data_IF_228744419861
#
_entry.id   IF_228744419861
#
_cell.length_a   1.000
_cell.length_b   1.000
_cell.length_c   1.000
_cell.angle_alpha   90.00
_cell.angle_beta   90.00
_cell.angle_gamma   90.00
#
_symmetry.space_group_name_H-M   'P 1'
#
loop_
_entity.id
_entity.type
_entity.pdbx_description
1 polymer ?
#
# COMPACT_ATOMS: atom_id res chain seq x y z
N UNK A 1 7.50 -20.86 15.26
CA UNK A 1 6.62 -20.78 13.44
C UNK A 1 7.91 -21.15 12.72
N UNK A 2 6.79 -22.93 12.13
CA UNK A 2 7.90 -23.01 11.00
C UNK A 2 7.86 -22.19 9.97
N UNK A 3 9.30 -21.96 8.84
CA UNK A 3 9.13 -20.95 7.68
C UNK A 3 7.96 -20.90 6.79
N UNK A 4 7.64 -21.93 6.77
CA UNK A 4 6.38 -22.28 5.59
C UNK A 4 5.39 -21.31 6.04
N UNK A 5 5.35 -21.78 7.30
CA UNK A 5 3.56 -20.54 7.27
C UNK A 5 3.65 -18.90 7.44
N UNK A 6 4.58 -19.02 8.13
CA UNK A 6 5.51 -17.25 7.99
C UNK A 6 5.09 -16.67 6.34
N UNK A 7 5.53 -17.93 5.74
CA UNK A 7 5.78 -17.45 4.15
C UNK A 7 4.19 -16.89 3.79
N UNK A 8 3.32 -18.06 4.10
CA UNK A 8 1.97 -18.20 3.83
C UNK A 8 1.30 -17.11 4.00
N UNK A 9 1.55 -16.70 5.93
CA UNK A 9 0.67 -15.00 6.00
C UNK A 9 1.45 -14.29 5.46
N UNK A 10 2.55 -13.68 4.92
CA UNK A 10 3.20 -12.90 4.18
C UNK A 10 2.26 -12.77 3.07
N UNK A 11 2.33 -13.77 2.30
CA UNK A 11 1.56 -13.60 0.65
C UNK A 11 0.00 -13.79 0.75
N UNK A 12 -0.79 -14.52 1.94
CA UNK A 12 -1.81 -13.55 1.58
C UNK A 12 -2.11 -12.67 2.08
N UNK A 13 -1.54 -11.67 2.71
CA UNK A 13 -1.56 -10.53 3.25
C UNK A 13 -1.04 -9.61 2.12
N UNK A 14 -0.39 -10.15 0.96
CA UNK A 14 -0.44 -9.01 -0.08
C UNK A 14 -1.23 -8.35 -0.77
N UNK A 15 -2.28 -8.83 -1.09
CA UNK A 15 -3.29 -8.56 -1.51
C UNK A 15 -3.84 -7.28 -0.92
N UNK A 16 -4.31 -7.31 0.27
CA UNK A 16 -4.96 -6.27 1.38
C UNK A 16 -4.03 -5.40 1.36
N UNK A 17 -2.73 -5.56 1.12
CA UNK A 17 -1.87 -3.91 1.17
C UNK A 17 -1.93 -3.55 0.09
N UNK A 18 -1.84 -4.32 -1.56
CA UNK A 18 -2.16 -3.09 -3.02
C UNK A 18 -3.98 -2.80 -2.36
N UNK A 19 -4.81 -3.58 -1.36
CA UNK A 19 -6.13 -2.72 -1.20
C UNK A 19 -5.70 -1.61 -0.62
N UNK A 20 -4.88 -1.44 0.45
CA UNK A 20 -4.64 -0.26 1.42
C UNK A 20 -4.25 0.93 1.02
N UNK A 21 -2.68 0.69 -0.06
CA UNK A 21 -3.39 1.82 -1.14
C UNK A 21 -3.82 2.66 -1.77
N UNK A 22 -4.49 1.51 -2.69
CA UNK A 22 -5.67 1.87 -3.60
C UNK A 22 -6.01 2.74 -2.65
N UNK A 23 -6.89 2.02 -1.54
CA UNK A 23 -7.77 3.16 -0.58
C UNK A 23 -7.47 4.34 -0.48
N UNK A 24 -6.02 4.46 -0.18
CA UNK A 24 -5.88 5.91 0.37
C UNK A 24 -5.23 6.33 -0.80
N UNK A 25 -5.42 6.18 -2.05
CA UNK A 25 -5.54 7.20 -3.52
C UNK A 25 -6.64 7.51 -3.49
N UNK A 26 -7.66 7.05 -3.37
CA UNK A 26 -8.66 7.36 -3.50
C UNK A 26 -9.59 8.01 -2.59
N UNK A 27 -9.08 8.23 -1.53
CA UNK A 27 -9.38 9.03 -0.27
C UNK A 27 -8.69 10.44 -0.31
N UNK A 28 -7.74 10.64 -1.15
CA UNK A 28 -6.82 11.85 -1.80
C UNK A 28 -7.58 12.35 -3.05
N UNK A 29 -7.83 11.44 -3.90
CA UNK A 29 -8.99 11.96 -5.16
C UNK A 29 -10.14 12.71 -4.34
N UNK A 30 -11.02 11.54 -3.44
CA UNK A 30 -12.01 12.30 -2.99
C UNK A 30 -12.03 13.84 -2.28
N UNK A 31 -10.99 13.79 -1.31
CA UNK A 31 -11.13 15.13 -0.75
C UNK A 31 -10.32 16.29 -1.80
N UNK A 32 -9.93 15.97 -3.02
CA UNK A 32 -9.80 16.81 -4.35
C UNK A 32 -10.52 17.25 -4.95
N UNK A 33 -12.00 16.19 -5.22
CA UNK A 33 -12.65 16.60 -5.63
C UNK A 33 -14.50 17.47 -4.87
N UNK A 34 -13.52 17.19 -3.58
CA UNK A 34 -14.40 17.80 -2.86
C UNK A 34 -14.43 19.30 -2.59
N UNK A 35 -12.83 19.63 -2.60
CA UNK A 35 -12.12 20.64 -2.76
C UNK A 35 -12.72 21.64 -3.87
N UNK A 36 -12.42 20.90 -5.15
CA UNK A 36 -12.92 21.76 -6.28
C UNK A 36 -14.34 21.95 -6.08
N UNK A 37 -15.33 21.42 -6.43
CA UNK A 37 -16.38 21.10 -5.86
C UNK A 37 -16.99 22.74 -5.20
N UNK A 38 -16.31 22.62 -3.63
CA UNK A 38 -16.79 23.39 -3.08
C UNK A 38 -15.68 25.08 -3.30
N UNK A 39 -15.18 25.39 -4.21
CA UNK A 39 -14.53 25.90 -4.51
C UNK A 39 -16.13 26.93 -5.93
N UNK A 40 -15.81 26.21 -6.93
CA UNK A 40 -17.33 25.91 -8.11
C UNK A 40 -18.29 26.53 -7.29
N UNK A 41 -18.97 25.87 -6.08
CA UNK A 41 -20.02 26.13 -5.78
C UNK A 41 -20.20 27.82 -4.62
N UNK A 42 -18.84 28.02 -3.83
CA UNK A 42 -19.00 28.94 -3.14
C UNK A 42 -18.14 29.82 -3.22
N UNK A 43 -16.98 29.84 -4.46
CA UNK A 43 -16.12 31.36 -4.66
C UNK A 43 -15.07 30.95 -4.03
N UNK A 44 -14.99 30.42 -2.67
CA UNK A 44 -13.74 30.37 -1.96
C UNK A 44 -13.71 29.33 -0.89
N UNK A 45 -12.77 28.34 -0.66
CA UNK A 45 -12.47 27.18 0.06
C UNK A 45 -12.61 28.06 1.36
N UNK A 46 -14.02 26.90 2.19
CA UNK A 46 -14.44 27.20 3.85
C UNK A 46 -14.29 26.37 4.45
N UNK A 47 -13.78 25.59 4.36
CA UNK A 47 -13.41 24.29 5.07
C UNK A 47 -11.52 24.00 4.77
N UNK A 48 -11.11 24.64 6.08
CA UNK A 48 -9.19 24.47 6.29
C UNK A 48 -8.94 23.14 6.36
N UNK A 49 -10.18 22.05 6.76
CA UNK A 49 -9.16 20.78 7.27
C UNK A 49 -9.20 19.49 6.28
N UNK A 50 -9.30 20.36 4.85
CA UNK A 50 -9.28 19.39 3.28
C UNK A 50 -7.70 19.24 3.58
N UNK A 51 -6.79 20.22 3.61
CA UNK A 51 -5.63 20.48 3.32
C UNK A 51 -4.65 19.00 4.63
N UNK A 52 -5.34 19.08 5.61
CA UNK A 52 -5.46 18.06 6.76
C UNK A 52 -5.19 16.80 6.23
N UNK A 53 -7.16 16.49 5.86
CA UNK A 53 -6.95 15.02 5.20
C UNK A 53 -6.50 14.63 4.36
N UNK A 54 -5.62 15.43 3.21
CA UNK A 54 -5.21 15.02 2.00
C UNK A 54 -3.79 14.73 2.90
N UNK A 55 -3.45 15.69 3.91
CA UNK A 55 -1.72 15.28 4.19
C UNK A 55 -1.91 14.04 5.27
N UNK A 56 -3.08 13.92 5.89
CA UNK A 56 -3.53 12.15 6.37
C UNK A 56 -3.14 10.99 5.79
N UNK A 57 -4.37 11.25 4.58
CA UNK A 57 -4.05 10.06 3.30
C UNK A 57 -2.95 9.49 2.55
N UNK A 58 -2.39 11.16 2.50
CA UNK A 58 -1.00 10.98 1.73
C UNK A 58 0.39 10.24 2.60
N UNK A 59 -0.22 10.50 3.95
CA UNK A 59 0.94 9.57 5.07
C UNK A 59 0.89 8.27 4.70
N UNK A 60 -0.84 8.36 5.15
CA UNK A 60 -1.06 6.78 4.69
C UNK A 60 -0.72 5.73 3.15
N UNK A 61 -0.62 6.60 2.20
CA UNK A 61 -0.39 5.86 0.96
C UNK A 61 0.65 5.67 0.53
N UNK A 62 2.00 6.92 1.07
CA UNK A 62 3.55 6.63 1.47
C UNK A 62 3.99 5.23 2.45
N UNK A 63 3.10 5.01 3.26
CA UNK A 63 3.08 4.02 4.23
C UNK A 63 2.69 3.02 4.21
N UNK A 64 1.80 2.95 3.36
CA UNK A 64 1.59 1.56 2.24
C UNK A 64 2.19 1.03 1.63
N UNK A 65 3.26 1.93 0.67
CA UNK A 65 4.01 1.82 0.09
C UNK A 65 5.43 0.75 0.83
N UNK A 66 5.73 1.41 1.60
CA UNK A 66 6.58 0.75 2.61
C UNK A 66 6.41 -0.75 2.80
N UNK A 67 4.70 -0.75 2.95
CA UNK A 67 4.23 -2.44 3.49
C UNK A 67 4.43 -2.96 2.03
N UNK A 68 4.18 -2.62 1.35
CA UNK A 68 4.05 -3.67 0.18
C UNK A 68 5.25 -4.09 -0.57
N UNK A 69 6.33 -3.18 -0.37
CA UNK A 69 8.15 -2.98 -0.69
C UNK A 69 8.50 -4.29 0.56
N UNK A 70 8.07 -4.19 1.56
CA UNK A 70 8.61 -4.70 3.04
C UNK A 70 8.18 -6.51 2.31
N UNK A 71 6.85 -6.80 2.34
CA UNK A 71 6.27 -7.70 2.44
C UNK A 71 6.30 -8.74 0.53
N UNK A 72 7.07 -7.64 -0.21
CA UNK A 72 7.17 -8.20 -1.88
C UNK A 72 9.07 -8.73 -1.32
N UNK A 73 9.51 -7.95 -0.95
CA UNK A 73 10.96 -8.43 -0.33
C UNK A 73 10.77 -9.36 0.66
N UNK A 74 9.87 -9.79 0.98
CA UNK A 74 10.35 -11.31 2.19
C UNK A 74 9.68 -12.70 1.35
N UNK A 75 8.43 -11.86 0.92
CA UNK A 75 8.39 -13.22 -0.08
C UNK A 75 9.13 -13.44 -1.09
N UNK A 76 10.33 -12.40 -1.71
CA UNK A 76 10.63 -12.45 -3.17
C UNK A 76 12.27 -12.91 -3.10
N UNK A 77 12.73 -11.94 -2.26
CA UNK A 77 14.34 -11.56 -2.17
C UNK A 77 14.37 -10.51 -2.76
N UNK A 78 13.98 -10.02 -3.98
CA UNK A 78 13.89 -9.52 -5.59
C UNK A 78 13.33 -8.09 -5.14
N UNK A 79 12.72 -7.44 -4.00
CA UNK A 79 12.45 -5.95 -4.07
C UNK A 79 13.13 -4.75 -3.10
N UNK A 80 14.54 -4.79 -3.01
CA UNK A 80 15.06 -3.84 -2.50
C UNK A 80 14.60 -2.43 -3.04
N UNK A 81 14.87 -1.37 -2.20
CA UNK A 81 14.51 -0.09 -2.85
C UNK A 81 15.05 0.36 -4.08
N UNK A 82 16.12 -0.23 -4.60
CA UNK A 82 16.42 -0.23 -5.78
C UNK A 82 15.80 -0.53 -7.04
N UNK A 83 15.04 -1.58 -6.73
CA UNK A 83 14.03 -2.44 -8.23
C UNK A 83 12.73 -1.41 -8.35
N UNK A 84 12.93 -0.15 -7.64
CA UNK A 84 11.52 0.53 -7.84
C UNK A 84 12.63 2.08 -8.03
N UNK A 85 13.24 2.03 -8.88
CA UNK A 85 14.15 3.68 -8.57
C UNK A 85 13.49 4.26 -10.08
N UNK A 86 13.62 3.66 -11.10
CA UNK A 86 12.68 3.58 -12.58
C UNK A 86 11.19 4.45 -12.15
N UNK A 87 10.86 4.75 -11.03
CA UNK A 87 9.24 5.01 -11.00
C UNK A 87 9.72 6.35 -11.03
N UNK A 88 8.66 7.12 -11.48
CA UNK A 88 8.59 8.65 -11.66
C UNK A 88 7.84 9.24 -10.28
N UNK A 89 8.67 10.10 -9.43
CA UNK A 89 8.47 10.28 -8.13
C UNK A 89 8.95 9.38 -7.21
N UNK A 90 9.68 8.18 -7.33
CA UNK A 90 10.31 7.01 -6.07
C UNK A 90 10.73 8.06 -5.04
N UNK A 91 11.56 8.56 -5.58
CA UNK A 91 12.17 9.13 -4.61
C UNK A 91 11.64 10.29 -3.24
N UNK A 92 10.59 10.84 -4.19
CA UNK A 92 9.37 11.81 -3.42
C UNK A 92 9.09 11.22 -2.13
N UNK A 93 7.91 9.90 -3.01
CA UNK A 93 7.39 9.30 -2.07
C UNK A 93 7.98 8.48 -0.94
N UNK A 94 9.04 7.51 -1.10
CA UNK A 94 10.21 7.44 -0.41
C UNK A 94 10.34 8.29 0.59
N UNK A 95 11.32 9.01 0.40
CA UNK A 95 11.51 9.93 1.32
C UNK A 95 10.23 11.13 2.57
N UNK A 96 9.57 11.28 1.46
CA UNK A 96 8.22 11.86 2.08
C UNK A 96 7.84 11.33 3.39
N UNK A 97 7.34 9.26 3.02
CA UNK A 97 7.63 8.69 4.51
C UNK A 97 8.45 8.82 5.27
N UNK A 98 9.90 8.73 4.98
CA UNK A 98 10.78 9.11 6.23
C UNK A 98 10.35 10.33 7.04
N UNK A 99 10.54 11.51 6.23
CA UNK A 99 10.56 12.87 6.56
C UNK A 99 9.18 12.82 7.33
N UNK A 100 7.89 12.66 7.17
CA UNK A 100 6.56 12.24 8.11
C UNK A 100 6.57 11.32 9.34
N UNK A 101 7.42 10.09 9.12
CA UNK A 101 7.90 9.43 10.46
C UNK A 101 8.78 10.21 11.60
N UNK A 102 9.66 11.14 11.21
CA UNK A 102 10.72 11.46 11.98
C UNK A 102 10.93 12.80 12.56
N UNK A 103 10.13 13.59 11.69
CA UNK A 103 10.09 15.19 12.23
C UNK A 103 8.29 15.47 12.47
N UNK A 104 7.67 14.22 11.44
CA UNK A 104 6.14 14.50 12.19
C UNK A 104 5.50 15.47 11.02
N UNK A 105 6.28 16.43 10.66
CA UNK A 105 5.82 17.97 9.62
C UNK A 105 4.93 17.07 8.62
N UNK A 106 4.08 17.94 7.89
CA UNK A 106 3.07 17.62 6.45
C UNK A 106 3.95 18.49 5.79
N UNK A 107 3.68 17.62 4.27
CA UNK A 107 4.49 17.87 3.30
C UNK A 107 3.70 19.06 2.82
N UNK A 108 2.65 18.23 2.17
CA UNK A 108 1.36 19.04 1.36
C UNK A 108 1.36 20.69 2.01
N UNK A 109 1.80 21.64 1.66
CA UNK A 109 1.43 23.05 2.15
C UNK A 109 1.03 24.00 1.36
N UNK A 110 0.82 23.50 0.06
CA UNK A 110 0.38 24.85 -0.74
C UNK A 110 -1.00 24.07 -1.95
N UNK A 111 -1.95 24.99 -1.88
CA UNK A 111 -2.97 25.20 -2.30
C UNK A 111 -3.40 25.96 -3.71
N UNK A 112 -3.62 25.69 -4.79
CA UNK A 112 -3.94 27.09 -6.10
C UNK A 112 -4.79 26.09 -7.21
N UNK A 113 -5.69 26.81 -7.00
CA UNK A 113 -6.78 26.53 -8.04
C UNK A 113 -7.66 25.41 -7.71
N UNK A 114 -7.91 25.00 -6.67
CA UNK A 114 -8.38 23.88 -5.88
C UNK A 114 -7.51 22.55 -6.07
N UNK A 115 -6.00 22.59 -6.09
CA UNK A 115 -5.01 21.49 -6.20
C UNK A 115 -4.55 21.95 -5.01
N UNK A 116 -3.87 20.65 -4.56
CA UNK A 116 -2.55 20.47 -3.57
C UNK A 116 -0.96 19.78 -4.10
N UNK A 117 -0.38 21.12 -3.67
CA UNK A 117 1.10 21.02 -3.68
C UNK A 117 1.84 20.68 -2.93
N UNK A 118 3.21 20.10 -2.90
CA UNK A 118 4.33 20.43 -1.83
C UNK A 118 4.85 22.18 -2.40
N UNK A 119 4.78 23.19 -1.36
CA UNK A 119 5.54 24.14 -1.34
C UNK A 119 7.15 23.58 -1.17
N UNK A 120 8.17 24.58 -2.21
CA UNK A 120 9.37 24.29 -2.47
C UNK A 120 10.14 25.14 -3.20
N UNK A 121 10.65 26.04 -2.18
CA UNK A 121 12.18 27.27 -3.05
C UNK A 121 13.39 26.57 -3.13
N UNK A 122 13.18 26.08 -4.74
CA UNK A 122 14.37 25.46 -5.42
C UNK A 122 14.12 23.71 -5.76
N UNK A 123 12.94 23.15 -6.15
CA UNK A 123 13.09 22.33 -6.36
C UNK A 123 13.32 21.02 -5.52
N UNK A 124 13.37 21.34 -4.13
CA UNK A 124 13.28 20.25 -2.85
C UNK A 124 12.92 20.85 -1.48
N UNK A 125 12.46 19.83 -0.63
CA UNK A 125 12.66 20.02 0.47
C UNK A 125 13.81 19.61 1.37
N UNK A 126 14.73 20.07 2.18
CA UNK A 126 15.30 19.68 2.94
C UNK A 126 14.34 19.44 4.57
N UNK A 127 14.92 18.03 5.04
CA UNK A 127 13.74 17.44 6.08
C UNK A 127 15.01 16.19 7.11
N UNK A 128 14.86 16.15 8.38
CA UNK A 128 15.85 15.19 8.72
C UNK A 128 15.47 13.47 8.93
N UNK A 129 16.01 12.77 8.92
CA UNK A 129 16.44 11.22 8.68
C UNK A 129 16.21 11.01 10.03
N UNK A 130 16.09 9.36 10.18
CA UNK A 130 16.12 8.87 11.46
C UNK A 130 17.31 8.74 12.75
N UNK A 131 18.57 8.79 12.02
CA UNK A 131 19.87 9.67 12.35
C UNK A 131 19.95 11.06 13.06
N UNK A 132 19.21 11.92 12.51
CA UNK A 132 18.93 13.45 12.38
C UNK A 132 20.03 13.80 11.65
N UNK A 133 20.20 13.12 10.50
CA UNK A 133 20.93 13.72 9.26
C UNK A 133 19.99 14.69 8.49
N UNK A 134 20.34 15.76 8.39
CA UNK A 134 19.33 16.84 6.65
C UNK A 134 19.62 16.04 5.54
N UNK A 135 18.21 15.77 4.54
CA UNK A 135 17.66 14.63 3.87
C UNK A 135 17.26 16.13 2.48
N UNK A 136 17.74 15.64 1.05
CA UNK A 136 17.05 16.54 0.17
C UNK A 136 15.62 15.75 -0.76
N UNK A 137 14.71 16.35 -0.21
CA UNK A 137 13.36 15.07 -0.80
C UNK A 137 13.54 16.26 -2.09
N UNK A 138 13.10 15.47 -3.32
CA UNK A 138 12.97 16.18 -4.42
C UNK A 138 11.50 16.25 -4.01
N UNK A 139 11.01 17.59 -4.91
CA UNK A 139 9.47 17.52 -4.65
C UNK A 139 8.82 17.67 -6.56
N UNK A 140 7.85 17.59 -6.28
CA UNK A 140 7.45 17.10 -7.60
C UNK A 140 6.56 18.47 -7.87
N UNK A 141 6.56 18.68 -9.58
CA UNK A 141 6.24 20.26 -9.99
C UNK A 141 4.80 20.15 -10.01
N UNK A 142 4.00 18.55 -10.22
CA UNK A 142 2.25 18.48 -10.11
C UNK A 142 1.63 18.10 -8.52
N UNK A 143 0.60 18.38 -8.63
CA UNK A 143 0.02 18.05 -7.86
C UNK A 143 0.30 17.04 -7.01
N UNK A 144 -0.69 16.48 -6.31
CA UNK A 144 -0.61 15.21 -5.27
C UNK A 144 -0.99 14.26 -6.07
N UNK A 145 -2.55 14.54 -6.45
CA UNK A 145 -3.61 13.72 -6.88
C UNK A 145 -2.48 12.86 -8.40
N UNK A 146 -2.38 13.76 -9.06
CA UNK A 146 -1.53 13.04 -10.32
C UNK A 146 -0.35 12.32 -9.67
N UNK A 147 0.67 12.79 -9.28
CA UNK A 147 1.89 12.01 -8.48
C UNK A 147 1.16 10.78 -8.09
N UNK A 148 0.51 10.82 -7.41
CA UNK A 148 0.27 9.86 -6.50
C UNK A 148 -0.39 8.73 -7.61
N UNK A 149 -1.53 9.00 -8.54
CA UNK A 149 -1.78 8.05 -9.67
C UNK A 149 -0.74 7.77 -10.34
N UNK A 150 0.05 8.19 -10.95
CA UNK A 150 1.23 8.12 -11.96
C UNK A 150 1.97 6.84 -11.29
N UNK A 151 2.33 7.20 -9.84
CA UNK A 151 3.46 6.36 -8.87
C UNK A 151 2.47 5.29 -9.17
N UNK A 152 1.53 5.00 -8.40
CA UNK A 152 0.84 4.13 -8.32
C UNK A 152 0.59 2.91 -9.06
N UNK A 153 0.24 3.97 -10.70
CA UNK A 153 0.13 2.71 -11.67
C UNK A 153 1.23 2.15 -11.66
N UNK A 154 3.02 2.89 -11.87
CA UNK A 154 4.17 2.35 -12.12
C UNK A 154 4.63 1.42 -11.34
N UNK A 155 4.33 1.26 -9.90
CA UNK A 155 4.23 0.37 -8.77
C UNK A 155 3.45 -0.61 -9.23
N UNK A 156 2.24 -1.04 -9.47
CA UNK A 156 1.75 -1.72 -10.30
C UNK A 156 2.40 -2.60 -11.37
N UNK A 157 3.18 -1.79 -12.17
CA UNK A 157 3.67 -2.57 -13.38
C UNK A 157 4.63 -3.38 -12.69
N UNK A 158 5.94 -2.58 -12.16
CA UNK A 158 7.02 -3.33 -11.25
C UNK A 158 6.26 -4.53 -10.48
N UNK A 159 5.27 -4.26 -9.86
CA UNK A 159 5.34 -5.59 -8.76
C UNK A 159 4.56 -6.75 -9.93
N UNK A 160 4.08 -6.45 -11.13
CA UNK A 160 3.47 -7.61 -11.57
C UNK A 160 5.32 -7.60 -12.58
N UNK A 161 6.10 -7.49 -13.11
CA UNK A 161 7.14 -7.59 -13.42
C UNK A 161 8.02 -8.97 -12.37
N UNK A 162 7.99 -8.15 -11.20
CA UNK A 162 8.50 -8.93 -9.89
C UNK A 162 8.00 -10.66 -9.60
N UNK A 163 6.16 -10.36 -9.69
CA UNK A 163 5.98 -11.85 -9.96
C UNK A 163 6.08 -12.45 -10.66
N UNK A 164 5.90 -11.98 -12.01
CA UNK A 164 6.04 -13.15 -13.08
C UNK A 164 7.38 -13.20 -13.48
N UNK A 165 8.40 -12.62 -12.78
CA UNK A 165 10.04 -12.83 -12.93
C UNK A 165 10.05 -14.11 -11.70
N UNK A 166 8.99 -14.29 -10.55
CA UNK A 166 9.12 -15.26 -9.46
C UNK A 166 7.77 -16.05 -9.20
N UNK A 167 7.37 -16.39 -9.94
CA UNK A 167 5.86 -16.80 -9.77
C UNK A 167 5.65 -18.13 -8.82
N UNK A 168 6.81 -19.20 -8.72
CA UNK A 168 6.76 -20.13 -7.25
C UNK A 168 7.11 -19.30 -6.05
N UNK A 169 7.60 -18.27 -6.43
CA UNK A 169 7.57 -17.21 -4.44
C UNK A 169 5.73 -16.69 -3.54
N UNK A 170 5.29 -17.23 -5.21
CA UNK A 170 3.61 -16.80 -4.47
C UNK A 170 2.51 -17.13 -4.34
N UNK A 171 3.46 -18.97 -4.64
CA UNK A 171 2.28 -19.73 -4.51
C UNK A 171 2.43 -20.75 -3.10
N UNK A 172 1.14 -20.42 -2.38
CA UNK A 172 0.65 -21.19 -1.00
C UNK A 172 0.14 -22.51 -1.15
N UNK A 173 0.25 -23.48 -0.73
CA UNK A 173 -0.31 -24.59 -0.83
C UNK A 173 -1.28 -24.65 0.42
N UNK A 174 -2.81 -25.31 0.25
CA UNK A 174 -3.86 -25.35 1.14
C UNK A 174 -3.26 -25.69 2.44
N UNK A 175 -2.48 -26.89 2.56
CA UNK A 175 -1.94 -27.12 3.58
C UNK A 175 -1.15 -26.41 4.25
N UNK A 176 -0.38 -25.30 3.62
CA UNK A 176 0.20 -24.43 4.58
C UNK A 176 -0.55 -23.38 5.21
N UNK A 177 -2.13 -23.02 4.13
CA UNK A 177 -3.04 -21.89 4.83
C UNK A 177 -3.60 -22.86 6.37
N UNK A 178 -3.84 -24.31 5.61
CA UNK A 178 -4.81 -24.55 6.77
C UNK A 178 -3.77 -25.02 8.08
N UNK A 179 -2.47 -25.36 8.16
CA UNK A 179 -1.55 -25.39 9.05
C UNK A 179 -1.45 -23.77 10.11
N UNK A 180 -0.86 -22.89 9.35
CA UNK A 180 -1.10 -21.46 9.65
C UNK A 180 -2.40 -20.91 9.86
N UNK A 181 -3.63 -21.43 9.87
CA UNK A 181 -4.87 -21.14 10.67
C UNK A 181 -5.24 -22.11 11.81
N UNK A 182 -5.04 -22.83 11.75
CA UNK A 182 -5.03 -24.03 13.24
C UNK A 182 -3.46 -23.41 14.08
N UNK A 183 -2.52 -23.20 13.75
CA UNK A 183 -1.81 -22.20 14.76
C UNK A 183 -2.34 -21.16 14.95
N UNK A 184 -2.84 -20.25 14.53
CA UNK A 184 -3.25 -19.29 14.49
C UNK A 184 -4.49 -19.65 15.29
N UNK A 185 -5.36 -19.96 15.61
CA UNK A 185 -6.44 -20.31 16.49
C UNK A 185 -5.63 -20.91 18.01
N UNK A 186 -5.20 -22.06 17.74
CA UNK A 186 -4.53 -22.44 18.92
C UNK A 186 -3.78 -21.51 19.58
N UNK A 187 -2.59 -20.79 19.14
CA UNK A 187 -1.91 -19.52 20.00
C UNK A 187 -2.89 -18.37 20.49
N UNK A 188 -4.08 -18.47 19.74
CA UNK A 188 -4.83 -16.96 20.49
C UNK A 188 -5.65 -17.16 22.08
N UNK A 189 -5.02 -16.39 22.14
CA UNK A 189 -6.16 -16.53 24.13
C UNK A 189 -7.38 -15.93 23.77
N UNK A 190 -8.14 -15.11 22.77
CA UNK A 190 -9.20 -14.89 23.10
C UNK A 190 -10.08 -15.38 22.02
N UNK A 191 -9.50 -16.43 21.76
CA UNK A 191 -10.32 -17.87 20.96
C UNK A 191 -10.99 -18.93 22.27
N UNK A 192 -12.17 -18.68 22.57
CA UNK A 192 -12.63 -19.98 23.39
C UNK A 192 -12.35 -21.48 23.39
N UNK A 193 -11.74 -21.95 24.69
CA UNK A 193 -11.20 -23.24 24.41
C UNK A 193 -12.14 -24.22 23.96
N UNK A 194 -13.34 -23.99 23.64
CA UNK A 194 -14.43 -25.33 23.34
C UNK A 194 -14.29 -24.75 21.96
N UNK A 195 -14.34 -24.22 20.91
CA UNK A 195 -13.66 -23.96 19.53
C UNK A 195 -12.41 -24.29 19.35
N UNK A 196 -11.59 -24.42 20.20
CA UNK A 196 -10.39 -25.10 19.62
C UNK A 196 -10.18 -26.65 20.07
N UNK A 197 -11.21 -26.97 20.89
CA UNK A 197 -11.28 -28.69 21.25
C UNK A 197 -12.17 -28.82 19.85
N UNK A 198 -13.24 -28.06 19.64
CA UNK A 198 -13.79 -28.42 18.47
C UNK A 198 -13.32 -28.52 17.12
N UNK A 199 -12.50 -28.06 17.09
CA UNK A 199 -11.48 -27.95 15.84
C UNK A 199 -10.29 -28.80 16.00
N UNK A 200 -10.44 -29.65 17.26
CA UNK A 200 -9.57 -30.58 17.66
C UNK A 200 -10.24 -32.05 17.03
N UNK A 201 -11.94 -31.78 17.67
CA UNK A 201 -12.71 -32.97 16.91
C UNK A 201 -12.81 -33.23 15.52
N UNK A 202 -12.64 -32.22 14.70
CA UNK A 202 -12.99 -32.21 13.23
C UNK A 202 -12.06 -31.70 12.58
N UNK A 203 -11.27 -32.46 12.59
CA UNK A 203 -9.88 -31.97 12.01
C UNK A 203 -9.42 -31.73 10.37
N UNK A 204 -10.80 -31.90 9.91
CA UNK A 204 -11.06 -31.63 8.04
C UNK A 204 -11.46 -29.86 7.82
N UNK A 205 -11.98 -29.69 8.99
CA UNK A 205 -13.07 -28.70 9.12
C UNK A 205 -12.25 -27.03 8.30
N UNK A 206 -11.29 -27.03 8.44
CA UNK A 206 -9.88 -25.95 8.56
C UNK A 206 -9.87 -26.38 7.15
N UNK A 207 -9.45 -27.82 6.54
CA UNK A 207 -8.83 -28.06 5.11
C UNK A 207 -9.90 -28.00 4.10
N UNK A 208 -11.24 -28.10 4.62
CA UNK A 208 -12.15 -28.29 3.67
C UNK A 208 -12.65 -26.66 3.31
N UNK A 209 -12.35 -25.59 4.59
CA UNK A 209 -12.57 -24.03 4.39
C UNK A 209 -11.54 -23.69 3.58
N UNK A 210 -10.38 -24.05 3.62
CA UNK A 210 -9.64 -23.44 3.04
C UNK A 210 -9.19 -24.05 1.41
N UNK A 211 -9.67 -24.98 1.24
CA UNK A 211 -10.02 -25.67 -0.20
C UNK A 211 -10.88 -24.44 -1.25
N UNK A 212 -11.98 -24.36 -0.52
CA UNK A 212 -13.22 -23.31 -0.88
C UNK A 212 -12.68 -21.94 -1.08
N UNK A 213 -11.95 -21.54 -0.67
CA UNK A 213 -11.40 -19.90 -0.71
C UNK A 213 -10.30 -19.85 -1.77
N UNK A 214 -10.34 -21.21 -2.80
CA UNK A 214 -9.27 -21.12 -4.25
C UNK A 214 -8.03 -21.20 -3.90
N UNK A 215 -7.32 -21.40 -5.19
CA UNK A 215 -5.93 -21.18 -5.13
C UNK A 215 -5.26 -19.90 -5.35
N UNK A 216 -4.46 -19.68 -3.99
CA UNK A 216 -3.47 -18.20 -3.92
C UNK A 216 -2.18 -18.77 -4.62
N UNK A 217 -2.17 -18.11 -5.77
CA UNK A 217 -0.99 -18.05 -6.74
C UNK A 217 -0.87 -17.00 -7.63
N UNK A 218 0.32 -17.15 -8.03
CA UNK A 218 0.92 -15.61 -8.56
C UNK A 218 0.04 -15.22 -10.06
N UNK A 219 -0.43 -15.94 -11.04
CA UNK A 219 -1.78 -15.99 -11.96
C UNK A 219 -3.02 -15.15 -11.46
N UNK A 220 -2.89 -15.46 -10.37
CA UNK A 220 -4.58 -14.93 -10.10
C UNK A 220 -3.92 -13.64 -9.40
N UNK A 221 -3.11 -13.55 -8.70
CA UNK A 221 -2.56 -12.16 -8.25
C UNK A 221 -2.29 -11.11 -9.66
N UNK A 222 -1.41 -11.81 -10.37
CA UNK A 222 -1.39 -10.71 -11.90
C UNK A 222 -2.70 -10.47 -12.62
N UNK A 223 -3.97 -11.01 -12.49
CA UNK A 223 -4.82 -10.97 -13.10
C UNK A 223 -5.40 -10.01 -12.40
N UNK A 224 -5.85 -9.82 -11.03
CA UNK A 224 -6.11 -9.17 -10.19
C UNK A 224 -5.10 -7.68 -10.03
N UNK A 225 -3.76 -7.70 -10.35
CA UNK A 225 -3.32 -6.58 -11.02
C UNK A 225 -3.49 -6.24 -12.25
N UNK A 226 -3.82 -6.66 -13.13
CA UNK A 226 -4.25 -5.90 -14.99
C UNK A 226 -5.71 -5.47 -14.58
N UNK A 227 -6.06 -5.73 -13.41
CA UNK A 227 -7.92 -5.46 -13.23
C UNK A 227 -7.73 -3.82 -12.91
N UNK A 228 -6.91 -3.78 -11.84
CA UNK A 228 -6.43 -2.65 -11.26
C UNK A 228 -5.99 -1.50 -11.93
N UNK A 229 -4.87 -2.10 -13.17
CA UNK A 229 -4.34 -1.32 -14.17
C UNK A 229 -5.18 -0.65 -15.05
N UNK A 230 -6.28 -1.56 -15.71
CA UNK A 230 -7.05 -1.47 -16.68
C UNK A 230 -7.98 -0.30 -16.06
N UNK A 231 -8.56 -0.40 -14.52
CA UNK A 231 -9.60 0.36 -14.00
C UNK A 231 -8.68 2.11 -13.55
N UNK A 232 -7.54 1.62 -13.33
CA UNK A 232 -7.05 3.37 -13.04
C UNK A 232 -6.67 3.81 -14.42
N UNK A 233 -6.57 2.96 -15.58
CA UNK A 233 -6.10 3.59 -16.85
C UNK A 233 -7.51 4.16 -17.51
N UNK A 234 -8.68 4.08 -17.15
CA UNK A 234 -10.44 4.13 -18.04
C UNK A 234 -10.45 5.30 -16.70
N UNK A 235 -10.26 5.82 -15.80
CA UNK A 235 -10.42 7.08 -14.62
C UNK A 235 -9.43 8.14 -15.08
N UNK A 236 -8.82 7.98 -15.69
CA UNK A 236 -7.60 8.74 -16.36
C UNK A 236 -8.01 9.52 -17.90
N UNK A 237 -9.00 9.49 -18.37
CA UNK A 237 -9.74 10.03 -19.62
C UNK A 237 -10.88 10.78 -19.04
#
# INVERSE_FOLDING_TARGET
MSQSTAKARVTLSFEAKLGEMEFFLKMIESEWKATILELEQKGQLKDLTHQERVNYFFSGFSNSFQSIKDVLNSITGAAPWSAFSSIENFSFIKNSRNAITHDGLQLISTFNDGRYYVEHAGGSLRRYDDKNNEVEIPCPAEEIVTVCKRFYLDLLKIIKEIIEANPLSFEVGNQDVSIMVAQSINENSVVPDFVKDMLKGNKTLIGDAVAQMGKYNSSALIKKIDERISKSSSEST
#
